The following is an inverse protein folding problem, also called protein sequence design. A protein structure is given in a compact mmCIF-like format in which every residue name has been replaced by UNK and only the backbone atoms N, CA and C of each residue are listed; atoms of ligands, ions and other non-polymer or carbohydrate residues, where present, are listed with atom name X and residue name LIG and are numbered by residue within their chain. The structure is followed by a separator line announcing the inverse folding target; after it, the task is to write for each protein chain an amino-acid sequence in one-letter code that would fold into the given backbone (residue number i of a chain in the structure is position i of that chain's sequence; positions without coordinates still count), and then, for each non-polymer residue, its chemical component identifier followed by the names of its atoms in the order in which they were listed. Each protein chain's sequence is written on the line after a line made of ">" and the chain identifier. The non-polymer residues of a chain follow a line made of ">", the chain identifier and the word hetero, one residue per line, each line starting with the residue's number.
data_IF_379342835750
#
_entry.id   IF_379342835750
#
_cell.length_a   1.000
_cell.length_b   1.000
_cell.length_c   1.000
_cell.angle_alpha   90.00
_cell.angle_beta   90.00
_cell.angle_gamma   90.00
#
_symmetry.space_group_name_H-M   'P 1'
#
loop_
_entity.id
_entity.type
_entity.pdbx_description
1 polymer ?
#
# COMPACT_ATOMS: atom_id res chain seq x y z
N UNK A 1 22.05 -43.63 -20.06
CA UNK A 1 21.49 -42.42 -20.81
C UNK A 1 19.99 -42.63 -20.45
N UNK A 2 19.30 -42.12 -19.30
CA UNK A 2 17.55 -41.97 -19.81
C UNK A 2 17.82 -40.24 -20.02
N UNK A 3 17.33 -39.71 -21.38
CA UNK A 3 17.50 -38.27 -21.80
C UNK A 3 16.10 -37.97 -20.86
N UNK A 4 17.01 -36.75 -20.16
CA UNK A 4 16.11 -35.61 -19.53
C UNK A 4 14.95 -35.13 -20.54
N UNK A 5 14.08 -35.33 -20.57
CA UNK A 5 12.70 -34.25 -21.36
C UNK A 5 12.92 -33.10 -20.73
N UNK A 6 13.01 -32.26 -21.00
CA UNK A 6 13.24 -30.49 -20.17
C UNK A 6 11.39 -30.67 -20.36
N UNK A 7 10.77 -31.10 -19.28
CA UNK A 7 9.68 -30.50 -18.56
C UNK A 7 9.75 -29.04 -18.48
N UNK A 8 9.54 -27.90 -19.51
CA UNK A 8 9.58 -26.87 -19.56
C UNK A 8 8.59 -26.34 -18.27
N UNK A 9 9.28 -25.81 -17.22
CA UNK A 9 8.51 -25.11 -16.12
C UNK A 9 7.37 -24.51 -17.03
N UNK A 10 6.15 -24.42 -16.44
CA UNK A 10 5.04 -24.31 -16.86
C UNK A 10 4.73 -22.41 -16.47
N UNK A 11 6.09 -21.71 -16.98
CA UNK A 11 6.33 -20.36 -17.16
C UNK A 11 5.48 -19.69 -17.41
N UNK A 12 4.14 -20.34 -18.88
CA UNK A 12 3.32 -20.15 -19.16
C UNK A 12 2.22 -19.84 -18.45
N UNK A 13 1.85 -21.35 -17.35
CA UNK A 13 0.84 -20.79 -16.79
C UNK A 13 1.09 -19.82 -15.25
N UNK A 14 2.17 -20.06 -15.03
CA UNK A 14 2.82 -18.88 -14.19
C UNK A 14 2.73 -17.31 -14.38
N UNK A 15 3.60 -17.36 -15.62
CA UNK A 15 2.86 -15.76 -16.47
C UNK A 15 1.96 -15.40 -16.30
N UNK A 16 0.98 -16.70 -17.53
CA UNK A 16 -0.40 -16.13 -17.61
C UNK A 16 -1.03 -15.99 -15.89
N UNK A 17 -0.94 -16.89 -14.83
CA UNK A 17 -1.53 -16.10 -13.54
C UNK A 17 -0.85 -14.69 -13.17
N UNK A 18 0.37 -14.09 -13.68
CA UNK A 18 0.98 -12.97 -13.34
C UNK A 18 0.34 -11.76 -14.21
N UNK A 19 0.26 -11.95 -15.58
CA UNK A 19 -0.70 -10.99 -16.36
C UNK A 19 -1.89 -10.96 -16.20
N UNK A 20 -2.56 -12.51 -15.77
CA UNK A 20 -4.09 -11.91 -15.48
C UNK A 20 -4.13 -10.96 -13.55
N UNK A 21 -3.89 -11.47 -13.28
CA UNK A 21 -3.35 -11.08 -11.88
C UNK A 21 -3.18 -9.09 -12.13
N UNK A 22 -2.28 -9.10 -12.78
CA UNK A 22 -2.03 -7.12 -13.33
C UNK A 22 -2.76 -7.03 -13.83
N UNK A 23 -3.89 -7.93 -15.14
CA UNK A 23 -4.64 -7.10 -15.70
C UNK A 23 -5.89 -6.80 -14.83
N UNK A 24 -6.10 -7.77 -14.37
CA UNK A 24 -7.45 -7.49 -13.16
C UNK A 24 -6.65 -6.63 -12.68
N UNK A 25 -5.84 -6.30 -11.70
CA UNK A 25 -5.13 -5.37 -10.86
C UNK A 25 -5.83 -3.87 -11.40
N UNK A 26 -5.28 -3.75 -13.02
CA UNK A 26 -4.96 -2.62 -13.37
C UNK A 26 -6.44 -2.17 -13.86
N UNK A 27 -7.83 -2.73 -13.63
CA UNK A 27 -9.32 -2.37 -14.39
C UNK A 27 -9.81 -2.56 -13.03
N UNK A 28 -9.37 -2.29 -11.78
CA UNK A 28 -10.05 -2.07 -10.30
C UNK A 28 -10.77 -0.94 -10.31
N UNK A 29 -10.48 0.21 -11.46
CA UNK A 29 -11.57 1.40 -11.33
C UNK A 29 -12.75 1.55 -11.62
N UNK A 30 -13.78 1.41 -11.00
CA UNK A 30 -15.53 0.79 -10.93
C UNK A 30 -16.40 -0.24 -11.22
N UNK A 31 -16.60 -1.00 -10.43
CA UNK A 31 -17.31 -2.13 -10.08
C UNK A 31 -17.00 -3.28 -10.69
N UNK A 32 -16.44 -4.21 -9.30
CA UNK A 32 -15.87 -5.51 -9.53
C UNK A 32 -17.53 -6.24 -10.02
N UNK A 33 -17.60 -6.92 -10.96
CA UNK A 33 -18.19 -8.25 -11.15
C UNK A 33 -18.08 -9.55 -10.59
N UNK A 34 -18.42 -10.30 -10.10
CA UNK A 34 -18.35 -11.78 -9.26
C UNK A 34 -17.52 -12.32 -10.22
N UNK A 35 -17.26 -12.33 -11.52
CA UNK A 35 -16.79 -12.73 -12.61
C UNK A 35 -15.18 -12.47 -11.94
N UNK A 36 -14.85 -11.15 -12.39
CA UNK A 36 -13.05 -10.34 -11.97
C UNK A 36 -12.57 -11.18 -10.46
N UNK A 37 -13.99 -11.23 -9.52
CA UNK A 37 -12.84 -11.67 -7.89
C UNK A 37 -12.61 -12.92 -8.52
N UNK A 38 -13.59 -13.68 -9.06
CA UNK A 38 -13.29 -15.57 -9.42
C UNK A 38 -11.59 -15.50 -9.82
N UNK A 39 -11.73 -14.76 -10.95
CA UNK A 39 -10.26 -14.30 -11.48
C UNK A 39 -9.09 -14.15 -11.24
N UNK A 40 -9.45 -13.67 -10.15
CA UNK A 40 -8.63 -13.12 -9.46
C UNK A 40 -8.06 -14.23 -8.20
N UNK A 41 -8.78 -15.13 -7.57
CA UNK A 41 -8.86 -15.78 -6.82
C UNK A 41 -7.95 -17.43 -7.32
N UNK A 42 -8.88 -17.91 -8.89
CA UNK A 42 -8.20 -18.24 -9.71
C UNK A 42 -6.35 -18.23 -9.85
N UNK A 43 -6.24 -16.95 -9.76
CA UNK A 43 -4.84 -16.53 -9.90
C UNK A 43 -3.94 -16.87 -8.93
N UNK A 44 -4.78 -16.13 -7.80
CA UNK A 44 -3.83 -16.91 -6.24
C UNK A 44 -3.17 -18.27 -6.40
N UNK A 45 -4.64 -18.97 -6.32
CA UNK A 45 -4.94 -20.96 -6.21
C UNK A 45 -3.33 -21.06 -7.38
N UNK A 46 -3.59 -20.51 -8.40
CA UNK A 46 -2.66 -21.50 -9.66
C UNK A 46 -1.21 -20.92 -8.87
N UNK A 47 -0.92 -19.74 -8.70
CA UNK A 47 0.52 -19.25 -8.10
C UNK A 47 0.68 -19.98 -6.70
N UNK A 48 -0.29 -20.38 -5.68
CA UNK A 48 0.38 -21.34 -4.19
C UNK A 48 0.47 -22.63 -4.96
N UNK A 49 -0.38 -23.28 -6.23
CA UNK A 49 -0.04 -24.14 -6.39
C UNK A 49 1.62 -24.63 -7.39
N UNK A 50 1.72 -23.77 -8.05
CA UNK A 50 3.13 -23.66 -8.78
C UNK A 50 4.01 -23.42 -7.55
N UNK A 51 4.06 -22.37 -6.80
CA UNK A 51 5.15 -22.06 -5.68
C UNK A 51 5.12 -24.00 -4.88
N UNK A 52 4.01 -24.51 -4.34
CA UNK A 52 4.31 -25.69 -3.54
C UNK A 52 4.74 -26.82 -4.67
N UNK A 53 4.48 -27.37 -5.97
CA UNK A 53 4.87 -28.12 -6.74
C UNK A 53 6.44 -27.54 -6.76
N UNK A 54 7.28 -26.30 -7.03
CA UNK A 54 8.32 -26.21 -6.99
C UNK A 54 9.08 -26.32 -5.65
N UNK A 55 8.56 -26.48 -4.72
CA UNK A 55 9.45 -26.42 -3.56
C UNK A 55 9.53 -27.80 -3.05
N UNK A 56 8.00 -28.71 -3.37
CA UNK A 56 8.11 -30.31 -3.32
C UNK A 56 9.45 -30.58 -4.47
N UNK A 57 9.70 -30.10 -5.88
CA UNK A 57 10.28 -30.77 -6.47
C UNK A 57 11.74 -30.21 -6.22
N UNK A 58 12.17 -29.64 -5.33
CA UNK A 58 13.35 -29.30 -5.05
C UNK A 58 14.18 -27.59 -6.30
N UNK A 59 13.32 -27.41 -6.80
CA UNK A 59 13.34 -26.97 -8.10
C UNK A 59 13.26 -25.02 -7.44
N UNK A 60 12.64 -24.42 -6.11
CA UNK A 60 12.59 -23.56 -5.66
C UNK A 60 13.83 -23.11 -5.82
N UNK A 61 14.55 -22.56 -6.22
CA UNK A 61 15.85 -22.16 -5.89
C UNK A 61 16.85 -20.92 -5.30
N UNK A 62 15.11 -19.66 -5.19
CA UNK A 62 14.89 -18.71 -4.53
C UNK A 62 14.29 -18.86 -3.20
N UNK A 63 15.14 -18.43 -2.06
CA UNK A 63 14.27 -18.48 -0.79
C UNK A 63 12.98 -17.75 -0.49
N UNK A 64 12.96 -16.52 -1.55
CA UNK A 64 12.48 -15.32 -0.99
C UNK A 64 11.46 -14.99 -2.19
N UNK A 65 10.03 -14.84 -2.14
CA UNK A 65 9.00 -14.38 -2.99
C UNK A 65 8.98 -12.82 -2.84
N UNK A 66 9.22 -12.22 -3.86
CA UNK A 66 8.64 -10.70 -3.59
C UNK A 66 7.20 -10.32 -4.63
N UNK A 67 6.38 -10.72 -3.94
CA UNK A 67 5.48 -9.93 -4.47
C UNK A 67 5.14 -9.07 -5.30
N UNK A 68 5.75 -7.57 -4.98
CA UNK A 68 5.56 -6.46 -5.35
C UNK A 68 6.51 -6.94 -7.36
N UNK A 69 7.74 -7.60 -7.26
CA UNK A 69 8.61 -7.85 -8.03
C UNK A 69 7.60 -8.46 -9.22
N UNK A 70 7.19 -9.59 -8.82
CA UNK A 70 6.62 -10.98 -9.30
C UNK A 70 5.24 -10.05 -10.11
N UNK A 71 4.35 -8.93 -9.26
CA UNK A 71 3.58 -8.48 -10.57
C UNK A 71 3.62 -7.45 -11.10
N UNK A 72 5.22 -7.01 -11.21
CA UNK A 72 5.75 -5.92 -11.87
C UNK A 72 5.31 -4.29 -11.22
N UNK A 73 4.59 -4.37 -9.62
CA UNK A 73 4.51 -3.07 -9.36
C UNK A 73 4.81 -2.21 -8.58
N UNK A 74 5.91 -2.81 -8.36
CA UNK A 74 7.34 -1.90 -7.47
C UNK A 74 6.95 -0.19 -7.95
N UNK A 75 6.53 0.09 -8.72
CA UNK A 75 6.86 1.34 -9.03
C UNK A 75 5.43 1.93 -9.18
N UNK A 76 4.64 1.49 -8.69
CA UNK A 76 2.89 1.86 -9.09
C UNK A 76 2.14 2.29 -7.78
N UNK A 77 2.05 4.07 -8.01
CA UNK A 77 1.87 5.04 -6.87
C UNK A 77 0.95 4.33 -6.38
N UNK A 78 -0.24 4.07 -7.27
CA UNK A 78 -1.71 3.94 -7.25
C UNK A 78 -1.92 2.43 -6.14
N UNK A 79 -1.17 1.51 -6.30
CA UNK A 79 -0.94 0.35 -5.59
C UNK A 79 -0.69 0.65 -4.11
N UNK A 80 0.65 1.03 -3.78
CA UNK A 80 0.84 1.87 -2.65
C UNK A 80 0.14 2.58 -2.21
N UNK A 81 -0.56 3.03 -2.58
CA UNK A 81 -1.30 4.26 -1.95
C UNK A 81 -2.91 3.49 -1.54
N UNK A 82 -3.26 2.00 -2.31
CA UNK A 82 -4.41 1.64 -1.74
C UNK A 82 -4.28 0.41 -0.77
N UNK A 83 -2.86 0.11 -0.30
CA UNK A 83 -2.14 -0.94 0.50
C UNK A 83 -2.28 0.22 1.79
N UNK A 84 -1.63 0.85 1.72
CA UNK A 84 -1.80 2.40 2.85
C UNK A 84 -2.96 2.92 3.28
N UNK A 85 -4.13 3.00 2.22
CA UNK A 85 -5.57 3.37 2.75
C UNK A 85 -6.32 2.37 3.32
N UNK A 86 -5.70 1.05 2.67
CA UNK A 86 -6.32 -0.15 3.50
C UNK A 86 -6.01 -0.11 5.04
N UNK A 87 -4.62 -0.13 5.02
CA UNK A 87 -3.96 -0.03 6.61
C UNK A 87 -4.60 1.03 7.90
N UNK A 88 -4.55 2.20 6.79
CA UNK A 88 -5.05 3.50 7.87
C UNK A 88 -6.23 3.56 7.71
N UNK A 89 -7.43 2.59 7.04
CA UNK A 89 -8.97 2.09 7.73
C UNK A 89 -8.62 1.25 8.90
N UNK A 90 -9.24 1.45 10.22
CA UNK A 90 -9.67 0.93 11.19
C UNK A 90 -10.45 -0.63 11.21
N UNK A 91 -11.14 -0.68 9.92
CA UNK A 91 -12.40 -1.13 9.69
C UNK A 91 -12.26 -2.62 8.86
N UNK A 92 -11.25 -1.79 8.22
CA UNK A 92 -10.76 -3.11 7.20
C UNK A 92 -10.04 -4.25 7.83
N UNK A 93 -10.12 -5.83 7.03
CA UNK A 93 -9.11 -6.84 7.26
C UNK A 93 -7.67 -6.74 7.36
N UNK A 94 -7.07 -5.65 7.68
CA UNK A 94 -5.76 -6.03 8.22
C UNK A 94 -5.16 -6.15 9.53
N UNK A 95 -6.48 -6.42 10.49
CA UNK A 95 -6.11 -6.81 11.95
C UNK A 95 -5.35 -6.04 12.88
N UNK A 96 -5.28 -4.91 12.45
CA UNK A 96 -4.53 -3.71 13.66
C UNK A 96 -5.78 -3.16 14.19
N UNK A 97 -6.56 -2.87 13.31
CA UNK A 97 -7.45 -1.99 14.02
C UNK A 97 -7.55 -0.21 13.88
N UNK A 98 -7.64 0.62 14.88
CA UNK A 98 -7.08 1.62 14.89
C UNK A 98 -5.60 2.13 15.27
N UNK A 99 -4.96 0.99 15.39
CA UNK A 99 -3.81 1.21 15.88
C UNK A 99 -2.71 1.87 15.15
N UNK A 100 -2.69 1.23 13.59
CA UNK A 100 -1.67 1.71 12.63
C UNK A 100 -1.99 3.12 12.10
N UNK A 101 -3.07 3.70 12.27
CA UNK A 101 -3.39 4.77 12.08
C UNK A 101 -3.35 5.72 12.76
N UNK A 102 -3.67 5.27 14.23
CA UNK A 102 -3.41 6.13 15.45
C UNK A 102 -1.31 6.29 15.84
N UNK A 103 -0.60 5.59 16.07
CA UNK A 103 0.50 5.38 15.55
C UNK A 103 1.25 6.42 14.08
N UNK A 104 0.78 5.87 13.06
CA UNK A 104 0.97 6.93 12.37
C UNK A 104 1.03 8.42 12.48
N UNK A 105 -0.04 8.76 13.13
CA UNK A 105 0.09 10.50 13.44
C UNK A 105 0.65 10.76 14.34
N UNK A 106 0.70 9.79 15.45
CA UNK A 106 1.22 10.23 16.67
C UNK A 106 2.98 10.25 16.17
N UNK A 107 3.42 9.85 15.22
CA UNK A 107 4.83 9.46 15.27
C UNK A 107 5.05 10.80 14.11
N UNK A 108 4.04 10.71 12.85
CA UNK A 108 4.97 11.88 12.40
C UNK A 108 4.09 13.20 13.09
N UNK A 109 3.31 13.28 13.63
CA UNK A 109 2.92 14.89 13.85
C UNK A 109 2.89 15.15 15.95
N UNK A 110 4.06 15.12 16.06
CA UNK A 110 4.13 15.36 17.60
C UNK A 110 2.83 16.28 18.23
N UNK A 111 2.41 15.50 19.24
CA UNK A 111 1.81 16.14 20.29
C UNK A 111 0.38 16.64 19.95
N UNK A 112 -0.40 16.28 18.48
CA UNK A 112 -1.61 15.75 18.02
C UNK A 112 -1.75 14.81 18.34
N UNK A 113 -3.01 14.46 18.88
CA UNK A 113 -3.81 13.19 18.96
C UNK A 113 -4.91 13.49 18.23
N UNK A 114 -5.57 12.17 17.70
CA UNK A 114 -6.88 12.13 17.48
C UNK A 114 -7.77 11.49 18.31
N UNK A 115 -8.95 11.70 18.00
CA UNK A 115 -9.92 11.88 19.02
C UNK A 115 -10.48 10.17 19.31
N UNK A 116 -10.59 9.88 20.80
CA UNK A 116 -10.82 8.35 21.34
C UNK A 116 -11.40 7.46 20.34
N UNK A 117 -12.43 7.53 19.70
CA UNK A 117 -13.40 6.92 19.01
C UNK A 117 -12.83 7.19 17.37
N UNK A 118 -12.68 6.64 16.55
CA UNK A 118 -12.40 6.72 14.90
C UNK A 118 -13.54 6.10 14.26
N UNK A 119 -14.31 7.04 13.94
CA UNK A 119 -15.00 6.92 12.29
C UNK A 119 -14.66 7.51 11.04
N UNK A 120 -13.92 7.07 10.14
CA UNK A 120 -13.30 7.56 9.28
C UNK A 120 -13.86 7.30 7.74
N UNK A 121 -13.69 7.90 7.21
CA UNK A 121 -13.92 7.62 5.12
C UNK A 121 -12.69 7.48 4.87
N UNK A 122 -12.28 6.44 4.66
CA UNK A 122 -10.91 6.86 3.29
C UNK A 122 -11.41 6.61 2.34
N UNK A 123 -10.45 7.12 1.31
CA UNK A 123 -10.60 7.05 -0.23
C UNK A 123 -9.18 7.52 -1.14
N UNK A 124 -9.00 6.73 -2.14
CA UNK A 124 -8.10 6.88 -2.45
C UNK A 124 -8.48 7.40 -4.16
N UNK A 125 -7.50 7.92 -4.99
CA UNK A 125 -7.85 8.83 -6.09
C UNK A 125 -9.03 9.66 -6.01
N UNK A 126 -8.82 10.62 -5.14
CA UNK A 126 -9.69 11.76 -5.16
C UNK A 126 -10.08 12.63 -6.09
N UNK A 127 -10.56 12.61 -6.76
CA UNK A 127 -10.62 13.74 -7.87
C UNK A 127 -11.08 15.30 -7.10
N UNK A 128 -11.08 16.26 -7.75
CA UNK A 128 -10.53 17.28 -7.14
C UNK A 128 -10.08 18.19 -8.24
N UNK A 129 -11.15 18.57 -9.05
CA UNK A 129 -10.90 19.09 -10.21
C UNK A 129 -10.40 18.54 -11.15
N UNK A 130 -9.05 18.99 -12.19
CA UNK A 130 -8.47 18.17 -12.56
C UNK A 130 -7.24 17.30 -11.81
N UNK A 131 -7.15 17.47 -10.39
CA UNK A 131 -6.22 16.47 -10.08
C UNK A 131 -6.92 15.47 -8.66
N UNK A 132 -5.65 14.75 -8.57
CA UNK A 132 -6.24 13.49 -8.36
C UNK A 132 -5.49 13.51 -6.84
N UNK A 133 -5.98 13.05 -5.30
CA UNK A 133 -5.46 12.82 -4.10
C UNK A 133 -4.99 11.58 -4.08
N UNK A 134 -4.23 10.99 -3.78
CA UNK A 134 -3.58 9.84 -3.64
C UNK A 134 -4.44 9.14 -2.43
N UNK A 135 -4.82 9.85 -1.50
CA UNK A 135 -5.04 9.13 -0.30
C UNK A 135 -5.58 10.84 0.74
N UNK A 136 -7.02 10.34 1.29
CA UNK A 136 -7.59 11.01 2.36
C UNK A 136 -8.42 10.54 3.21
N UNK A 137 -7.98 11.07 4.54
CA UNK A 137 -8.44 9.98 5.32
C UNK A 137 -9.69 11.52 6.29
N UNK A 138 -10.75 11.10 6.18
CA UNK A 138 -11.80 12.01 6.68
C UNK A 138 -12.19 11.63 8.01
N UNK A 139 -12.10 12.17 9.22
CA UNK A 139 -12.81 11.78 10.34
C UNK A 139 -13.63 13.01 10.74
N UNK A 140 -14.59 12.94 11.89
CA UNK A 140 -14.99 14.04 12.35
C UNK A 140 -14.16 15.41 13.27
N UNK A 141 -14.15 16.11 12.15
CA UNK A 141 -13.53 17.73 12.52
C UNK A 141 -11.84 17.64 12.22
N UNK A 142 -11.78 16.29 11.12
CA UNK A 142 -9.77 16.53 11.06
C UNK A 142 -9.67 15.61 9.80
N UNK A 143 -8.98 15.92 9.19
CA UNK A 143 -8.36 14.99 7.69
C UNK A 143 -6.65 14.82 7.88
N UNK A 144 -6.69 13.51 7.35
CA UNK A 144 -5.21 13.47 6.92
C UNK A 144 -5.46 13.28 5.49
N UNK A 145 -4.10 14.02 5.00
CA UNK A 145 -4.26 13.52 3.30
C UNK A 145 -2.76 13.93 3.34
N UNK A 146 -2.03 12.22 2.05
CA UNK A 146 -1.11 11.84 2.17
C UNK A 146 -1.00 11.85 0.43
N UNK A 147 -0.03 13.06 0.18
CA UNK A 147 0.46 12.60 -1.18
C UNK A 147 1.43 11.69 -1.35
N UNK A 148 1.09 10.45 -2.29
CA UNK A 148 2.24 9.20 -2.02
C UNK A 148 3.13 9.25 -3.42
N UNK A 149 4.18 9.40 -3.65
CA UNK A 149 5.17 9.49 -4.34
C UNK A 149 6.68 8.30 -4.48
N UNK A 150 6.75 7.55 -5.40
CA UNK A 150 7.66 5.86 -5.10
C UNK A 150 8.56 6.24 -6.23
N UNK A 151 8.35 7.65 -7.46
CA UNK A 151 9.35 7.38 -8.80
C UNK A 151 10.13 8.86 -8.64
N UNK A 152 9.07 9.63 -8.35
CA UNK A 152 9.62 11.58 -8.81
C UNK A 152 9.66 11.94 -7.64
N UNK A 153 10.04 13.23 -7.51
CA UNK A 153 9.98 14.61 -6.94
C UNK A 153 8.67 14.98 -7.23
N UNK A 154 7.79 16.43 -6.04
CA UNK A 154 6.43 16.42 -6.22
C UNK A 154 6.73 17.16 -8.20
N UNK A 155 5.33 16.66 -8.64
CA UNK A 155 4.80 17.41 -9.39
C UNK A 155 4.51 18.83 -9.05
N UNK A 156 5.40 19.69 -10.06
CA UNK A 156 4.87 21.49 -9.29
C UNK A 156 3.74 21.72 -9.28
N UNK A 157 4.19 22.45 -7.82
CA UNK A 157 3.27 23.13 -6.80
C UNK A 157 1.67 22.26 -6.38
N UNK A 158 1.67 20.87 -6.64
CA UNK A 158 0.66 20.00 -6.23
C UNK A 158 0.72 20.37 -4.73
N UNK A 159 1.58 20.42 -3.82
CA UNK A 159 1.59 20.27 -2.61
C UNK A 159 0.78 22.04 -1.76
N UNK A 160 0.98 22.95 -2.96
CA UNK A 160 0.85 24.15 -2.15
C UNK A 160 -0.54 24.35 -2.88
N UNK A 161 -1.04 23.67 -3.65
CA UNK A 161 -2.33 23.99 -4.25
C UNK A 161 -3.46 23.15 -3.18
N UNK A 162 -3.11 21.72 -2.60
CA UNK A 162 -3.62 21.00 -1.67
C UNK A 162 -3.64 21.91 -0.05
N UNK A 163 -2.28 22.54 0.34
CA UNK A 163 -1.83 23.13 1.47
C UNK A 163 -3.22 24.32 1.44
N UNK A 164 -3.40 25.20 0.17
CA UNK A 164 -4.18 26.33 0.20
C UNK A 164 -5.38 25.65 0.16
N UNK A 165 -5.99 24.68 0.28
CA UNK A 165 -7.49 24.27 0.14
C UNK A 165 -7.50 23.76 1.64
N UNK A 166 -6.94 22.98 1.94
CA UNK A 166 -6.95 22.59 3.49
C UNK A 166 -6.60 23.74 4.34
N UNK A 167 -5.71 24.49 4.30
CA UNK A 167 -5.49 25.59 5.13
C UNK A 167 -7.31 26.64 5.31
N UNK A 168 -8.40 25.97 4.22
CA UNK A 168 -9.37 26.59 4.69
C UNK A 168 -10.26 25.82 5.52
N UNK A 169 -10.19 24.59 5.42
CA UNK A 169 -10.92 23.83 6.40
C UNK A 169 -9.87 24.15 7.96
N UNK A 170 -8.59 24.32 8.12
CA UNK A 170 -7.97 24.69 9.49
C UNK A 170 -8.58 26.01 9.81
N UNK A 171 -8.79 27.11 8.94
CA UNK A 171 -9.11 27.95 9.26
C UNK A 171 -10.71 28.04 9.77
N UNK A 172 -12.00 26.25 9.54
CA UNK A 172 -12.98 26.39 9.74
C UNK A 172 -12.97 25.91 11.65
N UNK A 173 -11.56 25.73 12.18
CA UNK A 173 -11.30 25.09 13.44
C UNK A 173 -11.05 23.58 13.38
N UNK A 174 -10.95 22.86 12.21
CA UNK A 174 -10.49 21.06 11.31
C UNK A 174 -9.31 21.13 11.70
N UNK A 175 -9.17 20.41 12.53
CA UNK A 175 -7.36 19.53 12.36
C UNK A 175 -6.97 19.42 10.93
N UNK A 176 -5.83 19.72 10.50
CA UNK A 176 -5.56 18.94 9.30
C UNK A 176 -4.35 18.47 9.38
N UNK A 177 -3.67 17.34 8.84
CA UNK A 177 -2.25 16.48 8.71
C UNK A 177 -2.26 16.21 7.33
N UNK A 178 -1.10 17.12 6.69
CA UNK A 178 -0.82 17.27 5.10
C UNK A 178 0.53 16.42 5.46
N UNK A 179 0.07 14.90 4.45
CA UNK A 179 2.13 14.06 4.18
C UNK A 179 2.19 14.34 2.54
N UNK A 180 3.70 14.73 2.69
CA UNK A 180 3.93 14.07 1.42
C UNK A 180 5.21 12.71 1.89
N UNK A 181 4.34 11.24 1.51
CA UNK A 181 5.40 10.22 1.58
C UNK A 181 6.18 9.88 0.51
N UNK A 182 7.39 9.78 0.87
CA UNK A 182 8.32 9.06 -0.52
C UNK A 182 9.32 7.78 0.19
N UNK A 183 10.35 7.47 -0.30
CA UNK A 183 10.63 6.37 0.15
C UNK A 183 12.10 7.39 1.33
N UNK A 184 12.82 8.20 0.58
CA UNK A 184 14.12 9.13 1.51
C UNK A 184 12.97 10.23 2.29
N UNK A 185 11.51 10.07 2.22
CA UNK A 185 11.38 11.45 3.04
C UNK A 185 11.32 12.70 2.51
N UNK A 186 11.67 12.80 0.68
CA UNK A 186 12.17 14.14 0.54
C UNK A 186 10.87 15.14 0.80
N UNK A 187 11.52 16.37 0.97
CA UNK A 187 10.86 17.68 1.60
C UNK A 187 10.23 17.95 0.39
N UNK A 188 8.71 18.65 0.64
CA UNK A 188 7.79 19.22 -0.34
C UNK A 188 8.51 20.51 -0.31
N UNK A 189 7.41 20.84 -1.40
CA UNK A 189 8.20 22.41 -1.98
C UNK A 189 6.93 23.24 -1.47
N UNK A 190 5.83 23.25 -0.52
CA UNK A 190 4.85 23.67 0.18
C UNK A 190 5.56 23.04 1.71
N UNK A 191 5.15 24.23 2.41
CA UNK A 191 6.46 24.04 3.84
C UNK A 191 4.60 23.76 5.41
N UNK A 192 3.75 23.30 4.21
CA UNK A 192 2.21 22.83 4.92
C UNK A 192 2.46 21.69 5.11
N UNK A 193 2.83 20.64 4.23
CA UNK A 193 3.20 19.54 4.09
C UNK A 193 4.51 19.09 5.30
N UNK A 194 4.04 17.60 5.55
CA UNK A 194 5.13 17.20 6.69
C UNK A 194 6.05 15.75 5.86
N UNK A 195 7.23 15.67 5.49
CA UNK A 195 8.07 14.87 4.59
C UNK A 195 8.16 13.69 5.92
N UNK A 196 7.90 12.65 5.16
CA UNK A 196 7.79 11.62 5.40
C UNK A 196 8.45 10.00 4.75
N UNK A 197 9.60 9.46 5.16
CA UNK A 197 9.90 8.39 4.83
C UNK A 197 8.84 6.71 4.72
N UNK A 198 9.10 6.21 4.01
CA UNK A 198 8.69 4.80 4.00
C UNK A 198 9.15 4.13 5.19
N UNK A 199 10.62 4.66 5.40
CA UNK A 199 10.65 3.75 6.94
C UNK A 199 9.69 3.88 7.84
N UNK A 200 9.12 4.64 8.17
CA UNK A 200 8.07 5.48 9.55
C UNK A 200 6.80 4.45 9.23
N UNK A 201 6.39 4.05 7.70
CA UNK A 201 5.73 2.78 7.40
C UNK A 201 6.34 1.94 8.45
N UNK A 202 7.31 1.64 7.83
CA UNK A 202 7.75 -0.09 8.08
C UNK A 202 8.25 -0.22 9.56
N UNK A 203 8.33 0.70 9.76
CA UNK A 203 8.83 0.27 11.58
C UNK A 203 7.60 0.60 12.12
N UNK A 204 6.17 1.15 11.75
CA UNK A 204 5.17 0.89 12.47
C UNK A 204 4.35 -0.69 12.45
N UNK A 205 4.66 -1.24 11.01
CA UNK A 205 4.30 -2.52 10.65
C UNK A 205 4.95 -3.88 11.41
N UNK A 206 6.27 -3.26 11.57
CA UNK A 206 7.08 -4.27 12.47
C UNK A 206 7.19 -4.49 13.96
N UNK A 207 6.70 -3.36 14.62
CA UNK A 207 5.91 -2.74 15.55
C UNK A 207 4.73 -3.45 15.95
N UNK A 208 3.83 -2.83 14.96
CA UNK A 208 2.74 -4.14 15.13
C UNK A 208 2.33 -5.38 14.82
N UNK A 209 3.31 -6.17 14.36
CA UNK A 209 3.13 -7.51 13.84
C UNK A 209 3.98 -7.88 14.83
N UNK A 210 5.11 -7.67 15.79
CA UNK A 210 5.39 -8.10 16.84
C UNK A 210 4.45 -8.26 18.35
N UNK A 211 3.81 -7.22 17.98
CA UNK A 211 3.33 -6.44 19.48
C UNK A 211 1.93 -7.40 19.39
N UNK A 212 1.00 -7.42 18.42
CA UNK A 212 -0.51 -8.18 18.40
C UNK A 212 -0.45 -9.56 18.18
N UNK A 213 0.61 -9.92 17.44
CA UNK A 213 0.47 -11.88 17.78
C UNK A 213 -0.96 -12.53 17.07
N UNK A 214 -1.19 -11.98 16.15
CA UNK A 214 -2.42 -12.13 15.10
C UNK A 214 -2.20 -13.36 13.99
N UNK A 215 -2.06 -14.48 13.73
CA UNK A 215 -2.21 -15.21 12.45
C UNK A 215 -2.87 -14.70 11.66
N UNK A 216 -3.07 -13.60 10.74
CA UNK A 216 -4.13 -13.70 9.72
C UNK A 216 -3.96 -13.43 8.54
N UNK A 217 -4.29 -14.13 7.03
CA UNK A 217 -3.82 -13.85 5.60
C UNK A 217 -3.46 -12.56 5.87
N UNK A 218 -3.66 -11.54 6.56
CA UNK A 218 -3.13 -10.37 6.21
C UNK A 218 -1.73 -10.06 6.26
N UNK A 219 -1.55 -11.33 7.23
CA UNK A 219 0.13 -10.99 7.85
C UNK A 219 1.43 -11.12 6.39
N UNK A 220 0.81 -11.92 5.78
CA UNK A 220 1.37 -12.04 4.77
C UNK A 220 1.40 -11.74 3.39
N UNK A 221 0.56 -10.32 2.94
CA UNK A 221 0.98 -9.24 2.50
C UNK A 221 1.74 -8.50 3.29
N UNK A 222 1.78 -8.16 4.50
CA UNK A 222 1.92 -6.98 5.04
C UNK A 222 3.51 -7.42 5.08
N UNK A 223 3.95 -8.36 5.61
CA UNK A 223 5.34 -8.96 5.26
C UNK A 223 5.99 -8.77 4.35
N UNK A 224 5.39 -9.17 3.16
CA UNK A 224 5.70 -8.55 1.72
C UNK A 224 5.89 -7.19 0.82
N UNK A 225 4.98 -6.59 1.85
CA UNK A 225 5.39 -4.84 1.80
C UNK A 225 5.98 -4.30 2.48
N UNK A 226 6.53 -4.95 3.88
CA UNK A 226 7.99 -4.91 4.52
C UNK A 226 9.29 -4.81 3.61
N UNK A 227 8.88 -6.26 3.44
CA UNK A 227 10.16 -6.46 2.73
C UNK A 227 10.37 -6.01 1.27
N UNK A 228 8.83 -5.27 0.27
CA UNK A 228 9.14 -4.52 -0.72
C UNK A 228 9.79 -2.83 -0.23
N UNK A 229 9.27 -2.64 1.03
CA UNK A 229 9.91 -1.22 1.35
C UNK A 229 11.81 -1.36 1.42
N UNK A 230 12.27 -2.42 2.18
CA UNK A 230 13.22 -2.73 2.54
C UNK A 230 14.32 -3.06 1.20
N UNK A 231 13.81 -3.90 -0.06
CA UNK A 231 14.71 -4.21 -1.13
C UNK A 231 14.58 -3.49 -1.87
N UNK A 232 13.60 -2.46 -1.93
CA UNK A 232 13.19 -1.69 -3.13
C UNK A 232 13.43 -0.12 -3.24
N UNK A 233 13.35 0.17 -1.51
CA UNK A 233 13.23 1.62 -1.31
C UNK A 233 14.70 1.84 -0.48
N UNK A 234 15.17 0.96 0.13
CA UNK A 234 16.63 0.85 1.17
C UNK A 234 16.06 1.37 2.42
N UNK A 235 15.06 1.27 2.79
CA UNK A 235 14.36 1.88 4.32
C UNK A 235 14.44 0.71 5.32
#
# INVERSE_FOLDING_TARGET
>A
MKQIQESTLNLENFRKGLFTLRDSLATINERESAQDVEELKEGFLCLFSAINNAKEKGLWRKTHLNLFEVFGIKRLESVHSNILAWLLNPEEAHGFGEKFLRDFINKVFIDNKLPSKLFVKVTTEKKDGENILDIVVEGKNWWLVIENKVDSGEQENQTIRYAEKYKQKGKLGEKVFLVLLSPEGVPPVSSYFTPVSYRIIRELLETLLKTLHFESDSDILIRHFIDHIILDFGE
#
